data_IF_476766115044
#
_entry.id   IF_476766115044
#
_cell.length_a   1.000
_cell.length_b   1.000
_cell.length_c   1.000
_cell.angle_alpha   90.00
_cell.angle_beta   90.00
_cell.angle_gamma   90.00
#
_symmetry.space_group_name_H-M   'P 1'
#
loop_
_entity.id
_entity.type
_entity.pdbx_description
1 polymer ?
#
# COMPACT_ATOMS: atom_id res chain seq x y z
N UNK A 1 -9.20 -7.32 -27.26
CA UNK A 1 -9.18 -6.35 -26.17
C UNK A 1 -7.37 -6.96 -25.65
N UNK A 2 -6.55 -5.78 -25.29
CA UNK A 2 -5.45 -6.91 -25.07
C UNK A 2 -5.57 -7.61 -23.88
N UNK A 3 -4.47 -8.69 -23.86
CA UNK A 3 -4.78 -9.69 -23.17
C UNK A 3 -4.01 -9.30 -21.71
N UNK A 4 -5.00 -9.12 -20.44
CA UNK A 4 -4.64 -8.89 -18.88
C UNK A 4 -3.47 -9.11 -18.85
N UNK A 5 -3.08 -10.20 -18.93
CA UNK A 5 -1.65 -11.32 -18.46
C UNK A 5 -0.55 -10.12 -19.29
N UNK A 6 -0.88 -10.10 -20.48
CA UNK A 6 0.20 -9.10 -20.64
C UNK A 6 0.39 -7.83 -20.28
N UNK A 7 -0.89 -6.71 -20.30
CA UNK A 7 -0.65 -5.59 -19.82
C UNK A 7 -0.26 -5.53 -18.24
N UNK A 8 -0.43 -6.79 -17.35
CA UNK A 8 0.39 -7.07 -16.44
C UNK A 8 1.66 -6.94 -16.44
N UNK A 9 2.33 -7.96 -17.36
CA UNK A 9 3.36 -8.27 -17.52
C UNK A 9 4.27 -7.13 -17.96
N UNK A 10 3.67 -5.73 -18.51
CA UNK A 10 4.19 -4.71 -19.09
C UNK A 10 4.16 -3.81 -17.59
N UNK A 11 3.35 -3.27 -17.40
CA UNK A 11 3.45 -2.74 -15.93
C UNK A 11 3.88 -2.88 -14.84
N UNK A 12 4.31 -4.78 -14.35
CA UNK A 12 5.14 -5.28 -13.83
C UNK A 12 6.77 -4.54 -14.00
N UNK A 13 7.04 -4.57 -15.25
CA UNK A 13 8.60 -4.14 -15.81
C UNK A 13 8.47 -2.55 -15.73
N UNK A 14 7.98 -1.73 -15.56
CA UNK A 14 8.14 -0.36 -15.07
C UNK A 14 7.58 0.13 -13.92
N UNK A 15 6.74 -0.29 -13.36
CA UNK A 15 6.63 -0.40 -11.91
C UNK A 15 7.96 0.11 -11.23
N UNK A 16 8.57 -0.47 -10.72
CA UNK A 16 9.98 -0.05 -9.78
C UNK A 16 10.26 1.46 -9.98
N UNK A 17 10.82 1.63 -11.25
CA UNK A 17 11.17 2.88 -11.59
C UNK A 17 9.98 4.01 -11.57
N UNK A 18 8.69 3.50 -11.51
CA UNK A 18 7.26 4.41 -11.48
C UNK A 18 7.18 4.94 -10.21
N UNK A 19 8.07 3.90 -9.03
CA UNK A 19 7.49 4.23 -7.58
C UNK A 19 8.62 4.80 -7.21
N UNK A 20 9.93 4.55 -7.84
CA UNK A 20 11.16 5.76 -7.42
C UNK A 20 10.70 7.07 -8.09
N UNK A 21 10.15 7.49 -9.17
CA UNK A 21 9.76 8.61 -9.79
C UNK A 21 8.97 8.85 -9.08
N UNK A 22 7.55 8.51 -8.72
CA UNK A 22 6.43 8.71 -8.07
C UNK A 22 6.95 9.79 -6.50
N UNK A 23 7.91 8.38 -5.84
CA UNK A 23 8.58 9.16 -4.55
C UNK A 23 9.44 10.60 -4.52
N UNK A 24 10.06 11.10 -5.58
CA UNK A 24 11.04 11.59 -6.06
C UNK A 24 10.14 12.71 -6.32
N UNK A 25 9.07 12.60 -7.20
CA UNK A 25 8.06 13.83 -7.61
C UNK A 25 7.17 14.10 -6.47
N UNK A 26 6.90 13.20 -5.99
CA UNK A 26 6.04 13.60 -4.60
C UNK A 26 6.39 14.38 -3.48
N UNK A 27 8.05 14.38 -3.60
CA UNK A 27 8.77 14.60 -2.33
C UNK A 27 8.68 14.16 -1.07
N UNK A 28 8.18 12.80 -1.59
CA UNK A 28 7.76 11.85 -0.10
C UNK A 28 6.47 11.87 0.52
N UNK A 29 5.71 12.84 -0.39
CA UNK A 29 3.94 12.82 0.23
C UNK A 29 3.09 12.04 0.66
N UNK A 30 3.97 10.94 -0.83
CA UNK A 30 3.15 9.64 -0.30
C UNK A 30 2.92 8.89 0.87
N UNK A 31 4.98 9.10 1.52
CA UNK A 31 5.01 8.00 2.88
C UNK A 31 4.14 9.36 3.91
N UNK A 32 4.09 10.48 3.77
CA UNK A 32 3.54 11.02 4.81
C UNK A 32 2.35 10.34 4.83
N UNK A 33 1.39 10.70 3.66
CA UNK A 33 -0.41 9.70 4.02
C UNK A 33 -0.43 8.42 4.32
N UNK A 34 0.74 7.68 4.14
CA UNK A 34 0.65 6.75 4.92
C UNK A 34 1.19 6.03 6.06
N UNK A 35 1.48 6.96 6.69
CA UNK A 35 2.08 7.57 7.76
C UNK A 35 0.70 7.97 8.59
N UNK A 36 0.10 9.05 8.14
CA UNK A 36 -1.07 9.63 8.74
C UNK A 36 -2.29 8.72 8.68
N UNK A 37 -2.38 7.88 7.95
CA UNK A 37 -3.47 6.35 7.15
C UNK A 37 -2.89 5.76 8.59
N UNK A 38 -1.70 5.45 9.33
CA UNK A 38 -1.66 4.20 10.56
C UNK A 38 -1.75 4.56 11.60
N UNK A 39 -1.75 5.87 11.43
CA UNK A 39 -1.97 6.91 13.13
C UNK A 39 -3.49 7.01 13.01
N UNK A 40 -4.17 7.35 12.13
CA UNK A 40 -5.55 7.54 12.13
C UNK A 40 -6.61 5.87 12.32
N UNK A 41 -5.63 5.01 12.10
CA UNK A 41 -6.13 3.49 11.99
C UNK A 41 -6.32 2.85 13.39
N UNK A 42 -4.80 3.54 13.89
CA UNK A 42 -4.45 2.90 15.77
C UNK A 42 -5.16 3.80 16.23
N UNK A 43 -5.71 5.14 16.47
CA UNK A 43 -6.36 5.80 17.06
C UNK A 43 -8.06 5.09 17.68
N UNK A 44 -8.45 4.32 16.89
CA UNK A 44 -9.67 3.28 16.30
C UNK A 44 -9.01 2.01 17.03
N UNK A 45 -7.95 1.72 17.99
CA UNK A 45 -7.66 0.43 18.62
C UNK A 45 -8.41 -0.52 17.69
N UNK A 46 -8.13 -0.98 16.29
CA UNK A 46 -8.65 -2.36 15.71
C UNK A 46 -8.17 -3.48 16.11
N UNK A 47 -9.16 -4.77 16.48
CA UNK A 47 -9.07 -5.67 16.13
C UNK A 47 -8.56 -6.41 14.74
N UNK A 48 -9.46 -6.09 13.41
CA UNK A 48 -9.23 -6.36 12.36
C UNK A 48 -9.19 -5.24 11.25
N UNK A 49 -8.15 -4.83 10.46
CA UNK A 49 -8.02 -3.85 9.27
C UNK A 49 -8.02 -4.74 8.24
N UNK A 50 -8.99 -4.75 6.96
CA UNK A 50 -8.58 -4.95 5.78
C UNK A 50 -8.68 -3.87 4.92
N UNK A 51 -7.19 -3.96 4.11
CA UNK A 51 -6.90 -2.98 2.91
C UNK A 51 -7.36 -3.59 1.65
N UNK A 52 -8.52 -2.31 1.30
CA UNK A 52 -8.79 -2.67 -0.08
C UNK A 52 -8.00 -2.28 -1.35
N UNK A 53 -8.11 -2.91 -2.14
CA UNK A 53 -7.33 -2.50 -3.81
C UNK A 53 -5.72 -2.57 -3.28
N UNK A 54 -5.22 -3.85 -2.41
CA UNK A 54 -4.15 -3.77 -1.47
C UNK A 54 -2.83 -3.58 -2.96
N UNK A 55 -2.88 -4.02 -4.02
CA UNK A 55 -1.81 -3.66 -5.15
C UNK A 55 -0.48 -3.88 -4.52
N UNK A 56 0.10 -3.60 -4.38
CA UNK A 56 1.81 -3.84 -3.97
C UNK A 56 2.13 -4.26 -2.75
N UNK A 57 0.66 -3.77 -1.92
CA UNK A 57 0.82 -4.28 -0.45
C UNK A 57 1.69 -3.16 0.08
N UNK A 58 2.24 -1.87 0.01
CA UNK A 58 2.63 -0.94 1.18
C UNK A 58 1.82 -0.26 2.40
N UNK A 59 0.71 -0.24 2.00
CA UNK A 59 -0.41 0.05 3.05
C UNK A 59 -0.41 -0.97 3.64
N UNK A 60 -0.79 -2.13 3.26
CA UNK A 60 -0.89 -3.22 4.45
C UNK A 60 0.43 -3.61 5.28
N UNK A 61 1.54 -2.94 4.90
CA UNK A 61 3.00 -3.15 5.41
C UNK A 61 3.12 -2.00 6.34
N UNK A 62 2.66 -0.75 6.12
CA UNK A 62 2.87 0.26 6.59
C UNK A 62 1.55 0.03 8.23
N UNK A 63 0.71 -0.35 7.81
CA UNK A 63 -0.19 -1.04 8.85
C UNK A 63 0.40 -1.98 9.82
N UNK A 64 0.94 -3.00 9.18
CA UNK A 64 1.47 -4.06 10.07
C UNK A 64 2.59 -3.53 10.94
N UNK A 65 3.52 -2.39 10.33
CA UNK A 65 4.53 -1.84 11.64
C UNK A 65 3.83 -1.22 12.29
N UNK A 66 2.76 -0.39 12.39
CA UNK A 66 2.12 0.80 13.05
C UNK A 66 1.20 -0.04 13.99
N UNK A 67 0.81 -0.96 13.92
CA UNK A 67 -0.33 -1.22 14.95
C UNK A 67 0.44 -2.55 15.50
N UNK A 68 -0.31 -3.19 16.33
CA UNK A 68 0.03 -4.07 17.99
C UNK A 68 0.30 -5.46 16.90
N UNK A 69 0.92 -6.07 17.37
CA UNK A 69 0.94 -7.62 16.99
C UNK A 69 -0.69 -8.36 16.65
N UNK A 70 -1.55 -8.14 17.58
CA UNK A 70 -2.36 -8.79 17.91
C UNK A 70 -3.34 -8.62 16.72
N UNK A 71 -3.14 -7.30 15.72
CA UNK A 71 -4.31 -6.68 14.39
C UNK A 71 -4.08 -7.30 14.09
N UNK A 72 -4.87 -8.20 13.38
CA UNK A 72 -5.39 -8.83 12.33
C UNK A 72 -5.23 -8.08 10.83
N UNK A 73 -4.55 -8.14 10.10
CA UNK A 73 -4.33 -7.44 8.46
C UNK A 73 -4.53 -8.63 7.38
N UNK A 74 -5.92 -7.83 6.24
CA UNK A 74 -5.94 -8.62 5.21
C UNK A 74 -5.88 -7.84 4.10
N UNK A 75 -5.03 -8.24 3.04
CA UNK A 75 -5.31 -7.31 1.50
C UNK A 75 -6.33 -8.04 1.00
N UNK A 76 -6.92 -7.38 0.29
CA UNK A 76 -7.94 -7.76 -0.75
C UNK A 76 -7.22 -7.10 -2.24
N UNK A 77 -7.18 -7.56 -3.41
CA UNK A 77 -7.10 -6.66 -4.69
C UNK A 77 -7.64 -7.71 -5.48
#
# INVERSE_FOLDING_TARGET
MPDASMVNSMFARIASRYDIANRLLSFGIDQIWRNRLVEEVDLRKPTTVVDLATGSGDVAFALREGLPKSTVIKGLD
#
